data_IF_820774766684
#
_entry.id   IF_820774766684
#
_cell.length_a   1.000
_cell.length_b   1.000
_cell.length_c   1.000
_cell.angle_alpha   90.00
_cell.angle_beta   90.00
_cell.angle_gamma   90.00
#
_symmetry.space_group_name_H-M   'P 1'
#
loop_
_entity.id
_entity.type
_entity.pdbx_description
1 polymer ?
#
# COMPACT_ATOMS: atom_id res chain seq x y z
N UNK A 1 13.01 -27.59 10.43
CA UNK A 1 12.90 -28.18 11.63
C UNK A 1 12.34 -26.69 12.33
N UNK A 2 10.72 -26.86 12.76
CA UNK A 2 9.70 -25.48 12.73
C UNK A 2 10.22 -25.67 14.07
N UNK A 3 10.69 -24.36 14.78
CA UNK A 3 11.25 -24.13 16.12
C UNK A 3 10.29 -23.72 16.96
N UNK A 4 8.75 -23.80 16.22
CA UNK A 4 7.78 -22.66 17.18
C UNK A 4 6.45 -23.28 18.41
N UNK A 5 6.89 -24.95 18.46
CA UNK A 5 6.13 -24.66 19.68
C UNK A 5 6.18 -24.90 21.15
N UNK A 6 7.47 -24.13 21.86
CA UNK A 6 7.63 -23.84 23.26
C UNK A 6 7.61 -22.32 23.14
N UNK A 7 7.38 -21.79 22.24
CA UNK A 7 7.65 -19.90 22.95
C UNK A 7 6.49 -20.07 23.62
N UNK A 8 6.54 -19.07 24.60
CA UNK A 8 5.35 -18.63 25.58
C UNK A 8 4.56 -18.07 24.39
N UNK A 9 3.19 -18.30 24.88
CA UNK A 9 1.66 -17.38 24.11
C UNK A 9 2.04 -16.12 24.77
N UNK A 10 2.49 -14.83 24.24
CA UNK A 10 2.46 -13.40 24.64
C UNK A 10 1.42 -13.48 24.71
N UNK A 11 1.07 -12.49 25.38
CA UNK A 11 -0.29 -11.71 26.14
C UNK A 11 -0.15 -10.49 24.86
N UNK A 12 -1.55 -10.03 24.76
CA UNK A 12 -1.24 -8.60 23.82
C UNK A 12 -0.80 -7.22 24.90
N UNK A 13 -0.19 -6.67 24.33
CA UNK A 13 0.28 -5.61 24.64
C UNK A 13 -0.69 -4.65 24.64
N UNK A 14 -0.61 -3.24 25.07
CA UNK A 14 -1.47 -2.14 24.73
C UNK A 14 -1.18 -1.60 23.29
N UNK A 15 -2.07 -1.18 22.67
CA UNK A 15 -1.85 -0.07 21.24
C UNK A 15 -0.84 0.63 21.13
N UNK A 16 -1.06 1.44 22.34
CA UNK A 16 0.03 2.18 22.80
C UNK A 16 1.66 2.17 22.77
N UNK A 17 1.95 1.04 23.26
CA UNK A 17 3.11 0.32 23.19
C UNK A 17 3.47 0.20 22.35
N UNK A 18 2.96 -1.03 21.61
CA UNK A 18 2.51 -1.41 20.33
C UNK A 18 3.62 -0.58 19.42
N UNK A 19 2.70 0.66 19.19
CA UNK A 19 2.75 1.93 18.08
C UNK A 19 4.21 2.71 18.63
N UNK A 20 4.36 2.85 19.60
CA UNK A 20 5.80 3.85 20.34
C UNK A 20 6.63 2.66 19.92
N UNK A 21 6.65 1.14 20.01
CA UNK A 21 7.32 0.61 19.46
C UNK A 21 7.86 0.53 18.05
N UNK A 22 6.95 0.58 16.93
CA UNK A 22 7.06 0.92 15.74
C UNK A 22 7.64 2.22 15.70
N UNK A 23 7.19 3.21 16.21
CA UNK A 23 8.13 4.55 16.03
C UNK A 23 9.23 4.40 16.12
N UNK A 24 10.10 3.32 17.50
CA UNK A 24 11.38 3.34 17.72
C UNK A 24 11.96 3.10 16.73
N UNK A 25 11.32 1.83 16.36
CA UNK A 25 11.92 0.85 15.10
C UNK A 25 12.20 1.89 14.05
N UNK A 26 11.11 2.66 13.46
CA UNK A 26 11.51 2.87 12.32
C UNK A 26 12.60 4.56 11.84
N UNK A 27 12.36 5.00 13.46
CA UNK A 27 13.22 5.43 14.09
C UNK A 27 14.80 5.44 13.44
N UNK A 28 14.87 4.19 14.30
CA UNK A 28 16.15 3.22 14.23
C UNK A 28 16.52 3.16 12.87
N UNK A 29 15.98 2.63 11.96
CA UNK A 29 15.74 2.03 10.87
C UNK A 29 16.38 3.84 10.04
N UNK A 30 15.69 4.60 9.88
CA UNK A 30 16.12 6.01 9.20
C UNK A 30 17.42 6.40 9.62
N UNK A 31 17.99 6.43 10.85
CA UNK A 31 18.82 6.64 11.53
C UNK A 31 20.45 5.72 10.58
N UNK A 32 19.87 4.23 10.54
CA UNK A 32 20.96 3.27 10.18
C UNK A 32 21.00 3.63 8.24
N UNK A 33 20.43 3.85 8.28
CA UNK A 33 20.15 3.96 6.40
C UNK A 33 20.79 5.55 5.76
N UNK A 34 21.75 5.62 5.20
CA UNK A 34 23.58 6.28 5.00
C UNK A 34 22.65 7.44 3.87
N UNK A 35 22.35 6.62 3.27
CA UNK A 35 21.81 7.56 2.09
C UNK A 35 20.14 7.79 1.90
N UNK A 36 19.55 8.64 1.32
CA UNK A 36 18.22 9.70 1.46
C UNK A 36 17.44 8.95 -0.21
N UNK A 37 18.31 8.17 -0.56
CA UNK A 37 18.16 6.95 -2.17
C UNK A 37 17.69 6.03 -2.34
N UNK A 38 17.16 5.31 -3.66
CA UNK A 38 17.08 4.20 -3.83
C UNK A 38 18.13 3.41 -4.50
N UNK A 39 19.22 3.27 -4.07
CA UNK A 39 20.63 2.66 -3.70
C UNK A 39 20.51 0.84 -4.40
N UNK A 40 19.47 0.36 -3.67
CA UNK A 40 19.01 -0.68 -4.33
C UNK A 40 17.38 -1.26 -4.66
N UNK A 41 17.19 -0.13 -5.23
CA UNK A 41 16.13 0.13 -6.10
C UNK A 41 14.56 -0.23 -5.47
N UNK A 42 13.36 0.20 -5.42
CA UNK A 42 12.04 0.07 -5.19
C UNK A 42 11.54 -0.82 -4.21
N UNK A 43 11.91 -2.56 -4.77
CA UNK A 43 11.61 -3.17 -4.45
C UNK A 43 12.57 -3.87 -2.65
N UNK A 44 13.53 -2.90 -2.40
CA UNK A 44 14.04 -3.33 -1.26
C UNK A 44 13.78 -1.92 -0.09
N UNK A 45 14.08 -2.44 1.22
CA UNK A 45 13.60 -0.83 2.35
C UNK A 45 14.71 -0.07 2.20
N UNK A 46 14.39 1.20 1.84
CA UNK A 46 15.23 2.48 1.86
C UNK A 46 14.68 3.70 2.88
N UNK A 47 15.45 4.43 2.63
CA UNK A 47 15.55 5.53 3.91
C UNK A 47 13.88 5.96 3.47
N UNK A 48 13.69 6.50 2.29
CA UNK A 48 12.67 7.41 1.55
C UNK A 48 10.90 6.31 2.03
N UNK A 49 11.19 4.91 2.17
CA UNK A 49 10.19 4.23 2.46
C UNK A 49 9.85 3.99 4.15
N UNK A 50 10.83 4.13 4.86
CA UNK A 50 10.80 4.07 6.42
C UNK A 50 10.14 5.81 6.74
N UNK A 51 10.44 6.37 5.75
CA UNK A 51 9.98 8.07 6.23
C UNK A 51 8.39 7.79 5.66
N UNK A 52 7.76 6.89 4.65
CA UNK A 52 6.85 6.64 4.10
C UNK A 52 6.20 6.20 5.52
N UNK A 53 6.38 4.63 5.37
CA UNK A 53 6.36 4.52 7.10
C UNK A 53 5.86 4.94 8.18
N UNK A 54 6.95 6.29 8.86
CA UNK A 54 6.73 6.07 9.43
C UNK A 54 5.51 7.93 9.80
N UNK A 55 5.34 8.17 8.55
CA UNK A 55 3.98 9.24 8.15
C UNK A 55 2.34 8.55 8.25
N UNK A 56 2.93 7.36 7.80
CA UNK A 56 1.45 6.59 8.18
C UNK A 56 1.49 5.87 9.49
N UNK A 57 2.08 5.67 10.27
CA UNK A 57 2.85 5.27 11.90
C UNK A 57 1.89 6.99 12.80
N UNK A 58 2.27 7.75 12.46
CA UNK A 58 1.68 9.11 12.70
C UNK A 58 0.59 9.48 12.64
N UNK A 59 0.20 9.63 10.97
CA UNK A 59 -1.40 9.44 10.81
C UNK A 59 -1.95 8.83 11.66
N UNK A 60 -1.70 7.60 11.85
CA UNK A 60 -2.55 6.55 13.00
C UNK A 60 -2.73 7.04 14.15
N UNK A 61 -1.90 7.34 14.62
CA UNK A 61 -1.52 7.95 15.61
C UNK A 61 -2.36 9.38 16.37
N UNK A 62 -2.38 10.05 15.40
CA UNK A 62 -2.98 11.27 15.38
C UNK A 62 -4.64 11.09 15.62
N UNK A 63 -5.00 10.07 13.66
CA UNK A 63 -6.58 10.18 13.93
C UNK A 63 -6.88 8.87 14.59
N UNK A 64 -6.28 7.85 15.09
CA UNK A 64 -7.09 6.81 16.05
C UNK A 64 -6.87 6.72 17.20
N UNK A 65 -6.11 7.17 17.57
CA UNK A 65 -5.20 7.01 19.44
C UNK A 65 -5.13 8.30 20.17
N UNK A 66 -6.00 9.19 19.34
CA UNK A 66 -5.97 11.01 20.01
C UNK A 66 -4.65 11.54 20.44
N UNK A 67 -3.90 11.58 19.14
CA UNK A 67 -2.67 12.06 18.79
C UNK A 67 -2.60 13.48 19.07
N UNK A 68 -1.53 14.31 18.64
CA UNK A 68 -1.02 15.99 19.27
C UNK A 68 -1.52 16.54 17.37
N UNK A 69 -1.87 17.43 17.46
CA UNK A 69 -1.25 18.51 16.06
C UNK A 69 0.10 18.31 15.61
N UNK A 70 1.06 18.06 16.57
CA UNK A 70 2.11 18.01 15.94
C UNK A 70 2.40 16.39 15.46
N UNK A 71 1.80 15.18 15.93
CA UNK A 71 1.66 14.51 14.88
C UNK A 71 1.40 14.40 13.44
N UNK A 72 0.61 15.30 13.29
CA UNK A 72 0.02 15.74 11.89
C UNK A 72 0.70 16.78 11.14
N UNK A 73 1.26 17.59 11.86
CA UNK A 73 2.42 18.44 11.35
C UNK A 73 3.73 17.23 10.74
N UNK A 74 4.23 16.35 11.37
CA UNK A 74 4.79 15.51 11.12
C UNK A 74 4.88 14.47 10.18
N UNK A 75 3.31 14.21 10.14
CA UNK A 75 3.06 13.89 8.57
C UNK A 75 3.58 14.15 7.71
N UNK A 76 3.12 15.43 7.31
CA UNK A 76 3.41 16.31 6.51
C UNK A 76 4.90 16.42 5.90
N UNK A 77 5.36 16.41 6.78
CA UNK A 77 7.09 16.54 6.72
C UNK A 77 7.93 14.99 6.11
N UNK A 78 7.15 13.97 6.98
CA UNK A 78 7.48 13.05 6.72
C UNK A 78 7.35 12.61 5.32
N UNK A 79 5.89 12.62 5.11
CA UNK A 79 5.29 12.53 3.72
C UNK A 79 6.07 12.91 2.46
N UNK A 80 6.50 14.61 2.91
CA UNK A 80 7.37 15.14 2.03
C UNK A 80 8.76 14.74 1.79
N UNK A 81 9.40 14.02 2.55
CA UNK A 81 10.37 13.91 2.85
C UNK A 81 10.29 12.24 2.00
N UNK A 82 9.47 11.97 2.06
CA UNK A 82 9.15 10.17 1.34
C UNK A 82 8.98 10.32 -0.04
N UNK A 83 8.65 11.57 -0.70
CA UNK A 83 8.20 11.77 -1.80
C UNK A 83 9.14 12.60 -2.46
N UNK A 84 10.25 12.81 -1.96
CA UNK A 84 11.59 13.84 -3.00
C UNK A 84 12.06 13.03 -3.70
N UNK A 85 11.78 13.59 -4.86
CA UNK A 85 12.55 13.47 -6.09
C UNK A 85 11.73 12.21 -7.13
N UNK A 86 10.33 12.36 -6.33
CA UNK A 86 9.77 11.13 -7.01
C UNK A 86 8.54 12.37 -7.96
N UNK A 87 7.98 11.67 -8.89
CA UNK A 87 7.04 12.75 -9.64
C UNK A 87 5.95 11.71 -10.27
N UNK A 88 4.47 12.34 -10.31
CA UNK A 88 3.23 11.15 -10.36
C UNK A 88 3.81 10.54 -12.04
N UNK A 89 2.83 9.58 -12.24
CA UNK A 89 2.77 9.27 -13.40
C UNK A 89 2.21 9.93 -14.66
N UNK A 90 1.74 9.46 -15.87
CA UNK A 90 1.32 10.84 -16.66
C UNK A 90 -0.29 10.02 -17.13
N UNK A 91 0.02 8.62 -16.79
CA UNK A 91 -1.18 7.90 -16.89
C UNK A 91 -1.72 7.10 -15.84
N UNK A 92 -2.48 6.83 -15.16
CA UNK A 92 -2.85 5.84 -13.92
C UNK A 92 -2.88 4.47 -14.23
N UNK A 93 -2.39 3.76 -15.36
CA UNK A 93 -2.40 2.61 -15.67
C UNK A 93 -0.96 2.33 -15.86
N UNK A 94 -0.31 3.37 -15.32
CA UNK A 94 1.37 3.07 -15.48
C UNK A 94 1.77 2.74 -13.96
N UNK A 95 0.95 3.01 -13.15
CA UNK A 95 1.59 3.33 -11.91
C UNK A 95 1.33 1.26 -11.58
N UNK A 96 1.01 0.94 -11.90
CA UNK A 96 0.98 -0.71 -11.87
C UNK A 96 1.34 -1.45 -13.03
N UNK A 97 1.50 -1.01 -13.87
CA UNK A 97 2.71 -1.75 -15.49
C UNK A 97 4.00 -1.38 -15.26
N UNK A 98 4.39 -0.51 -14.87
CA UNK A 98 6.02 0.21 -14.90
C UNK A 98 6.23 -0.43 -13.71
N UNK A 99 7.53 -1.39 -14.06
CA UNK A 99 8.53 -1.58 -12.52
C UNK A 99 9.34 -0.72 -12.42
N UNK A 100 9.22 -0.38 -10.82
CA UNK A 100 9.83 0.82 -10.21
C UNK A 100 9.63 2.07 -11.12
N UNK A 101 8.22 2.32 -11.02
CA UNK A 101 7.66 3.57 -11.77
C UNK A 101 8.06 4.78 -10.92
N UNK A 102 8.08 6.00 -11.88
CA UNK A 102 8.55 7.45 -11.05
C UNK A 102 8.22 7.87 -9.84
N UNK A 103 6.46 7.14 -9.35
CA UNK A 103 5.69 7.35 -8.37
C UNK A 103 6.08 6.71 -6.90
N UNK A 104 6.77 5.84 -7.30
CA UNK A 104 6.44 4.43 -6.75
C UNK A 104 7.65 5.06 -5.50
N UNK A 105 7.15 4.50 -4.42
CA UNK A 105 8.05 4.76 -3.20
C UNK A 105 8.40 3.18 -2.23
N UNK A 106 8.05 2.15 -2.88
CA UNK A 106 8.60 1.00 -2.31
C UNK A 106 6.97 -0.25 -2.89
N UNK A 107 7.82 -0.98 -3.26
CA UNK A 107 6.74 -2.17 -3.74
C UNK A 107 7.69 -3.53 -3.70
N UNK A 108 6.58 -4.79 -3.41
CA UNK A 108 6.67 -5.79 -3.25
C UNK A 108 7.00 -6.47 -4.64
N UNK A 109 7.53 -7.28 -5.10
CA UNK A 109 7.83 -7.20 -6.87
C UNK A 109 7.79 -8.80 -6.57
N UNK A 110 6.74 -9.13 -7.66
CA UNK A 110 6.90 -10.76 -7.71
C UNK A 110 6.89 -10.64 -9.52
N UNK A 111 8.35 -11.73 -9.65
CA UNK A 111 8.46 -12.56 -11.27
C UNK A 111 7.05 -13.65 -11.38
N UNK A 112 7.14 -13.70 -12.99
CA UNK A 112 6.26 -15.21 -13.36
C UNK A 112 6.31 -16.17 -12.44
N UNK A 113 7.21 -17.02 -12.06
CA UNK A 113 7.01 -17.87 -11.24
C UNK A 113 6.97 -17.62 -10.12
N UNK A 114 6.97 -16.95 -9.00
CA UNK A 114 7.28 -16.44 -8.08
C UNK A 114 5.25 -16.69 -7.50
N UNK A 115 5.32 -16.52 -5.99
CA UNK A 115 3.98 -16.99 -5.45
C UNK A 115 3.07 -15.71 -5.38
N UNK A 116 2.06 -15.06 -6.00
CA UNK A 116 1.72 -14.49 -6.00
C UNK A 116 0.47 -14.20 -4.84
N UNK A 117 0.64 -13.04 -4.59
CA UNK A 117 -0.77 -12.59 -3.47
C UNK A 117 -1.65 -12.71 -3.91
N UNK A 118 -2.60 -13.28 -3.65
CA UNK A 118 -4.00 -13.43 -3.97
C UNK A 118 -4.87 -12.47 -3.94
N UNK A 119 -4.46 -11.45 -3.31
CA UNK A 119 -5.71 -10.23 -3.29
C UNK A 119 -6.60 -10.01 -4.31
N UNK A 120 -6.57 -9.43 -5.32
CA UNK A 120 -7.12 -9.33 -7.05
C UNK A 120 -8.24 -10.39 -7.18
N UNK A 121 -7.98 -11.78 -6.59
CA UNK A 121 -9.22 -12.73 -6.74
C UNK A 121 -10.55 -12.11 -5.88
N UNK A 122 -10.75 -11.51 -4.71
CA UNK A 122 -11.58 -10.92 -4.01
C UNK A 122 -11.84 -10.13 -4.39
N UNK A 123 -11.59 -9.12 -5.41
CA UNK A 123 -12.05 -7.98 -6.10
C UNK A 123 -12.77 -8.35 -7.62
N UNK A 124 -11.62 -9.39 -8.06
CA UNK A 124 -12.29 -9.52 -9.36
C UNK A 124 -13.47 -10.23 -9.51
N UNK A 125 -14.62 -10.01 -10.92
CA UNK A 125 -15.77 -10.31 -11.14
C UNK A 125 -15.59 -12.11 -11.29
N UNK A 126 -16.59 -12.87 -11.19
CA UNK A 126 -16.44 -14.03 -11.16
C UNK A 126 -16.75 -14.01 -12.89
N UNK A 127 -16.41 -14.96 -13.83
CA UNK A 127 -16.13 -15.16 -14.81
C UNK A 127 -17.80 -15.36 -15.27
N UNK A 128 -18.58 -15.89 -14.93
CA UNK A 128 -20.11 -16.25 -15.08
C UNK A 128 -20.64 -14.85 -14.88
N UNK A 129 -19.83 -13.73 -14.69
CA UNK A 129 -20.71 -12.29 -14.34
C UNK A 129 -20.25 -11.83 -15.55
N UNK A 130 -18.86 -11.89 -15.75
CA UNK A 130 -17.93 -11.07 -17.02
C UNK A 130 -18.66 -11.59 -18.21
N UNK A 131 -19.02 -12.66 -18.41
CA UNK A 131 -19.26 -13.49 -19.82
C UNK A 131 -21.07 -12.89 -20.25
N UNK A 132 -21.85 -12.52 -18.68
CA UNK A 132 -23.03 -11.77 -19.03
C UNK A 132 -22.94 -10.57 -19.32
N UNK A 133 -21.44 -9.68 -19.19
CA UNK A 133 -21.46 -8.32 -19.28
C UNK A 133 -21.94 -7.87 -20.80
N UNK A 134 -22.52 -6.54 -21.14
CA UNK A 134 -22.47 -6.18 -22.60
C UNK A 134 -21.48 -5.59 -23.00
N UNK A 135 -20.40 -4.98 -22.19
CA UNK A 135 -19.05 -4.32 -22.53
C UNK A 135 -17.95 -5.72 -21.97
N UNK A 136 -18.27 -6.75 -21.91
CA UNK A 136 -17.75 -7.69 -21.85
C UNK A 136 -16.00 -7.74 -22.41
N UNK A 137 -15.91 -7.27 -23.71
CA UNK A 137 -14.98 -7.14 -24.32
C UNK A 137 -13.82 -5.96 -24.33
N UNK A 138 -14.51 -4.99 -23.46
CA UNK A 138 -13.52 -3.49 -23.21
C UNK A 138 -13.47 -4.11 -21.55
N UNK A 139 -13.27 -5.43 -21.20
CA UNK A 139 -12.95 -5.59 -19.68
C UNK A 139 -11.69 -6.51 -20.01
N UNK A 140 -10.57 -5.55 -19.84
CA UNK A 140 -8.99 -6.60 -19.97
C UNK A 140 -8.99 -7.56 -18.98
N UNK A 141 -8.83 -8.42 -18.77
CA UNK A 141 -8.30 -9.12 -17.74
C UNK A 141 -9.29 -9.45 -16.83
N UNK A 142 -10.30 -9.50 -17.11
CA UNK A 142 -11.98 -10.47 -16.68
C UNK A 142 -11.78 -11.71 -16.68
N UNK A 143 -10.97 -13.00 -17.23
CA UNK A 143 -10.78 -14.29 -17.38
C UNK A 143 -9.75 -14.34 -16.38
N UNK A 144 -10.45 -15.10 -15.55
CA UNK A 144 -9.85 -16.04 -14.49
C UNK A 144 -10.33 -16.21 -12.90
N UNK A 145 -11.44 -17.00 -12.57
CA UNK A 145 -11.96 -17.28 -11.74
C UNK A 145 -11.74 -16.90 -10.22
N UNK A 146 -12.15 -15.94 -10.73
CA UNK A 146 -12.15 -14.75 -9.03
C UNK A 146 -13.49 -15.14 -8.47
N UNK A 147 -13.30 -14.31 -7.29
CA UNK A 147 -14.79 -15.25 -5.97
C UNK A 147 -15.69 -13.63 -6.47
N UNK A 148 -15.44 -12.95 -6.51
CA UNK A 148 -16.22 -11.65 -6.42
C UNK A 148 -16.74 -11.60 -4.85
N UNK A 149 -15.65 -11.25 -4.23
CA UNK A 149 -16.40 -11.16 -2.64
C UNK A 149 -16.32 -10.01 -2.43
N UNK A 150 -16.09 -9.19 -2.95
CA UNK A 150 -16.30 -7.74 -3.00
C UNK A 150 -16.52 -6.83 -3.96
N UNK A 151 -17.66 -6.05 -3.89
CA UNK A 151 -18.09 -5.20 -4.93
C UNK A 151 -18.21 -3.45 -4.23
N UNK A 152 -17.83 -2.24 -5.13
CA UNK A 152 -17.66 -1.38 -5.03
C UNK A 152 -19.16 -1.12 -4.71
N UNK A 153 -19.80 -0.15 -3.72
CA UNK A 153 -20.57 0.48 -3.06
C UNK A 153 -21.50 1.38 -4.04
N UNK A 154 -22.42 2.01 -3.94
CA UNK A 154 -23.55 2.66 -4.98
C UNK A 154 -22.60 3.50 -4.84
N UNK A 155 -22.51 4.15 -3.46
CA UNK A 155 -22.20 5.56 -2.94
C UNK A 155 -20.17 5.68 -3.93
N UNK A 156 -20.04 4.51 -4.12
CA UNK A 156 -18.62 4.79 -4.43
C UNK A 156 -18.58 5.17 -6.26
N UNK A 157 -19.43 4.31 -6.97
CA UNK A 157 -19.64 4.39 -8.25
C UNK A 157 -20.27 5.48 -8.51
N UNK A 158 -21.51 6.02 -7.47
CA UNK A 158 -21.84 7.61 -7.97
C UNK A 158 -21.00 8.60 -7.73
N UNK A 159 -19.77 8.48 -6.95
CA UNK A 159 -18.31 9.42 -6.89
C UNK A 159 -17.49 9.65 -8.00
N UNK A 160 -17.45 8.13 -8.37
CA UNK A 160 -16.79 8.58 -9.76
C UNK A 160 -17.94 8.88 -10.84
N UNK A 161 -19.03 8.29 -11.24
CA UNK A 161 -19.88 8.73 -11.82
C UNK A 161 -20.24 10.79 -12.16
N UNK A 162 -19.80 11.19 -10.71
CA UNK A 162 -19.63 12.60 -10.31
C UNK A 162 -18.98 13.43 -11.35
N UNK A 163 -17.75 12.66 -11.11
CA UNK A 163 -16.42 14.00 -12.07
C UNK A 163 -16.38 12.62 -13.27
N UNK A 164 -16.46 13.02 -14.54
CA UNK A 164 -16.44 12.65 -15.57
C UNK A 164 -15.04 12.95 -16.12
N UNK A 165 -14.43 13.54 -15.32
CA UNK A 165 -12.69 14.00 -15.58
C UNK A 165 -11.86 12.93 -15.23
N UNK A 166 -11.97 12.10 -14.06
CA UNK A 166 -11.24 11.24 -13.20
C UNK A 166 -11.11 10.29 -13.93
N UNK A 167 -9.95 9.72 -14.48
CA UNK A 167 -9.88 8.68 -15.33
C UNK A 167 -9.28 7.47 -15.18
N UNK A 168 -9.45 7.08 -13.44
CA UNK A 168 -9.09 6.23 -12.40
C UNK A 168 -10.21 4.80 -13.00
#
# INVERSE_FOLDING_TARGET
PTESSNKPKLAREPAEEVLARALSDVNTAIDLFPEESYANGKGRASKPACYALKADILLWKAKVMNGSEQDLKDVITYADLASKGLSLEDNFADIYGTKYGKEVIWTIHFEIYEKEAQYSQSLKPRDVFVEKAVNKDEIPYAKGGARSTYAPSPFLIGLFNANPADIR
#
